data_IF_294564526313
#
_entry.id   IF_294564526313
#
_cell.length_a   1.000
_cell.length_b   1.000
_cell.length_c   1.000
_cell.angle_alpha   90.00
_cell.angle_beta   90.00
_cell.angle_gamma   90.00
#
_symmetry.space_group_name_H-M   'P 1'
#
loop_
_entity.id
_entity.type
_entity.pdbx_description
1 polymer ?
#
# COMPACT_ATOMS: atom_id res chain seq x y z
N UNK A 1 -6.45 19.88 -42.74
CA UNK A 1 -6.22 19.94 -41.25
C UNK A 1 -6.30 19.05 -40.28
N UNK A 2 -4.93 19.04 -39.89
CA UNK A 2 -4.66 17.62 -39.13
C UNK A 2 -5.20 17.58 -37.71
N UNK A 3 -5.98 16.16 -37.79
CA UNK A 3 -6.55 16.16 -36.33
C UNK A 3 -5.76 15.77 -35.30
N UNK A 4 -5.48 16.58 -34.61
CA UNK A 4 -4.34 16.19 -33.21
C UNK A 4 -5.26 16.04 -32.22
N UNK A 5 -6.67 15.60 -32.42
CA UNK A 5 -7.39 15.19 -31.47
C UNK A 5 -7.21 13.96 -30.42
N UNK A 6 -6.65 12.95 -30.84
CA UNK A 6 -6.46 11.73 -30.40
C UNK A 6 -5.38 11.80 -29.60
N UNK A 7 -4.42 12.67 -29.00
CA UNK A 7 -2.99 13.40 -28.12
C UNK A 7 -4.00 13.48 -26.82
N UNK A 8 -5.40 13.36 -26.38
CA UNK A 8 -5.79 13.69 -25.28
C UNK A 8 -6.33 12.27 -24.47
N UNK A 9 -5.05 12.21 -23.56
CA UNK A 9 -5.36 11.04 -21.94
C UNK A 9 -5.75 9.75 -22.29
N UNK A 10 -6.02 8.87 -21.10
CA UNK A 10 -6.39 7.89 -21.36
C UNK A 10 -7.98 7.69 -21.14
N UNK A 11 -8.43 7.94 -22.06
CA UNK A 11 -9.91 7.76 -22.24
C UNK A 11 -10.45 6.96 -21.53
N UNK A 12 -11.10 7.08 -20.40
CA UNK A 12 -11.84 5.72 -19.39
C UNK A 12 -13.32 5.27 -20.23
N UNK A 13 -12.82 4.14 -20.78
CA UNK A 13 -14.65 3.30 -21.24
C UNK A 13 -15.33 2.77 -20.08
N UNK A 14 -16.85 2.59 -20.01
CA UNK A 14 -16.91 2.01 -19.23
C UNK A 14 -17.35 0.47 -19.72
N UNK A 15 -17.05 -0.66 -18.78
CA UNK A 15 -16.86 -1.78 -19.22
C UNK A 15 -18.02 -2.65 -18.69
N UNK A 16 -18.37 -2.30 -17.34
CA UNK A 16 -19.45 -2.75 -16.50
C UNK A 16 -20.02 -2.01 -15.19
N UNK A 17 -21.08 -2.17 -14.99
CA UNK A 17 -22.15 -1.66 -13.88
C UNK A 17 -22.40 -3.17 -13.10
N UNK A 18 -22.28 -2.26 -11.72
CA UNK A 18 -22.92 -3.53 -10.48
C UNK A 18 -23.88 -2.95 -9.89
N UNK A 19 -25.31 -3.27 -9.54
CA UNK A 19 -26.18 -2.50 -9.04
C UNK A 19 -26.91 -3.29 -7.69
N UNK A 20 -26.11 -3.02 -6.59
CA UNK A 20 -26.69 -3.79 -5.30
C UNK A 20 -27.62 -3.09 -4.86
N UNK A 21 -28.65 -4.47 -4.48
CA UNK A 21 -30.04 -4.32 -3.74
C UNK A 21 -30.05 -4.94 -2.36
N UNK A 22 -31.05 -4.46 -1.48
CA UNK A 22 -30.63 -4.64 -0.01
C UNK A 22 -31.95 -5.35 0.14
N UNK A 23 -32.28 -5.96 0.87
CA UNK A 23 -33.24 -6.99 1.58
C UNK A 23 -33.99 -5.94 2.42
N UNK A 24 -34.93 -5.53 2.49
CA UNK A 24 -35.63 -4.69 3.51
C UNK A 24 -36.89 -4.93 4.81
N UNK A 25 -36.53 -6.61 4.80
CA UNK A 25 -37.12 -6.97 5.91
C UNK A 25 -36.19 -6.73 7.32
N UNK A 26 -37.19 -6.98 8.36
CA UNK A 26 -37.08 -6.18 9.55
C UNK A 26 -36.06 -7.89 10.24
N UNK A 27 -34.84 -8.13 9.38
CA UNK A 27 -34.35 -9.17 10.47
C UNK A 27 -32.56 -8.54 10.31
N UNK A 28 -32.05 -8.89 11.88
CA UNK A 28 -30.45 -8.32 12.21
C UNK A 28 -29.53 -8.60 11.03
N UNK A 29 -29.92 -9.20 9.87
CA UNK A 29 -29.24 -9.37 8.91
C UNK A 29 -29.40 -9.05 7.38
N UNK A 30 -28.20 -8.01 6.93
CA UNK A 30 -28.64 -7.72 5.80
C UNK A 30 -28.16 -8.15 4.66
N UNK A 31 -29.53 -8.89 4.12
CA UNK A 31 -29.22 -9.50 2.72
C UNK A 31 -29.33 -8.84 1.24
N UNK A 32 -27.95 -9.49 0.55
CA UNK A 32 -28.13 -8.42 -0.63
C UNK A 32 -27.63 -9.17 -1.67
N UNK A 33 -28.04 -8.83 -2.78
CA UNK A 33 -28.26 -9.05 -4.22
C UNK A 33 -27.91 -8.20 -5.04
N UNK A 34 -26.94 -8.81 -5.83
CA UNK A 34 -25.86 -8.11 -7.21
C UNK A 34 -26.28 -8.21 -8.46
N UNK A 35 -26.25 -7.44 -9.50
CA UNK A 35 -26.82 -7.46 -10.58
C UNK A 35 -25.53 -7.05 -10.92
N UNK A 36 -25.29 -7.73 -12.18
CA UNK A 36 -24.31 -7.30 -13.58
C UNK A 36 -24.09 -6.84 -14.76
N UNK A 37 -24.13 -5.75 -14.89
CA UNK A 37 -24.22 -5.04 -16.69
C UNK A 37 -23.00 -4.81 -17.55
N UNK A 38 -22.99 -5.28 -18.47
CA UNK A 38 -22.35 -5.63 -19.38
C UNK A 38 -22.36 -4.28 -20.45
N UNK A 39 -21.41 -3.46 -20.53
CA UNK A 39 -21.90 -2.22 -21.09
C UNK A 39 -21.03 -2.02 -22.74
N UNK A 40 -22.09 -1.81 -23.87
CA UNK A 40 -21.90 -2.04 -24.55
C UNK A 40 -21.25 -0.07 -25.55
N UNK A 41 -20.41 -0.95 -27.17
CA UNK A 41 -19.62 0.51 -27.47
C UNK A 41 -20.02 2.07 -27.23
N UNK A 42 -21.35 2.17 -26.83
CA UNK A 42 -22.03 3.52 -27.05
C UNK A 42 -21.99 3.74 -25.10
N UNK A 43 -21.69 2.62 -24.10
CA UNK A 43 -21.53 3.21 -22.90
C UNK A 43 -22.72 2.56 -22.32
N UNK A 44 -23.73 2.09 -23.10
CA UNK A 44 -25.16 1.79 -22.29
C UNK A 44 -24.82 0.15 -21.75
N UNK A 45 -25.62 0.54 -20.47
CA UNK A 45 -25.96 -1.30 -19.60
C UNK A 45 -26.18 -2.15 -20.68
N UNK A 46 -25.98 -3.19 -20.77
CA UNK A 46 -26.74 -4.40 -21.45
C UNK A 46 -26.14 -5.96 -20.67
N UNK A 47 -27.11 -6.67 -21.14
CA UNK A 47 -27.14 -8.00 -20.44
C UNK A 47 -27.17 -8.03 -19.04
N UNK A 48 -28.14 -8.05 -18.45
CA UNK A 48 -28.52 -7.89 -16.86
C UNK A 48 -28.11 -9.11 -16.73
N UNK A 49 -27.69 -9.73 -15.72
CA UNK A 49 -27.87 -11.30 -14.80
C UNK A 49 -26.97 -11.00 -13.64
N UNK A 50 -27.33 -11.75 -12.66
CA UNK A 50 -27.42 -11.79 -11.38
C UNK A 50 -25.06 -12.08 -11.12
N UNK A 51 -24.73 -11.90 -10.28
CA UNK A 51 -23.13 -11.20 -10.47
C UNK A 51 -22.86 -12.84 -10.41
N UNK A 52 -21.97 -13.40 -11.18
CA UNK A 52 -21.29 -14.68 -10.90
C UNK A 52 -20.03 -14.74 -10.02
N UNK A 53 -20.08 -15.93 -9.54
CA UNK A 53 -19.32 -15.97 -8.66
C UNK A 53 -17.34 -15.84 -8.95
N UNK A 54 -17.45 -16.25 -10.44
CA UNK A 54 -16.37 -16.04 -11.33
C UNK A 54 -16.00 -14.38 -11.70
N UNK A 55 -16.81 -13.90 -11.60
CA UNK A 55 -17.01 -12.36 -11.69
C UNK A 55 -16.37 -11.71 -10.54
N UNK A 56 -17.12 -11.97 -9.60
CA UNK A 56 -16.92 -11.65 -8.34
C UNK A 56 -15.37 -12.12 -8.05
N UNK A 57 -14.69 -13.08 -8.48
CA UNK A 57 -13.53 -14.00 -8.06
C UNK A 57 -12.00 -12.43 -8.78
N UNK A 58 -12.31 -12.64 -10.30
CA UNK A 58 -12.18 -11.36 -10.62
C UNK A 58 -12.05 -9.85 -10.12
N UNK A 59 -13.26 -9.62 -9.69
CA UNK A 59 -13.10 -8.26 -9.08
C UNK A 59 -12.33 -8.31 -7.81
N UNK A 60 -12.88 -9.13 -6.84
CA UNK A 60 -11.61 -9.10 -5.78
C UNK A 60 -10.27 -9.45 -6.42
N UNK A 61 -9.63 -9.99 -7.03
CA UNK A 61 -8.02 -10.55 -7.83
C UNK A 61 -8.15 -9.14 -8.24
N UNK A 62 -8.61 -8.12 -8.69
CA UNK A 62 -8.25 -6.69 -9.23
C UNK A 62 -8.18 -5.36 -8.11
N UNK A 63 -9.24 -5.97 -7.25
CA UNK A 63 -8.85 -4.89 -6.15
C UNK A 63 -7.82 -5.03 -5.20
N UNK A 64 -7.74 -6.63 -5.27
CA UNK A 64 -6.35 -6.94 -4.11
C UNK A 64 -5.12 -6.62 -4.80
N UNK A 65 -5.05 -7.04 -6.19
CA UNK A 65 -3.87 -6.24 -7.00
C UNK A 65 -3.82 -4.87 -6.83
N UNK A 66 -4.36 -3.86 -6.49
CA UNK A 66 -4.47 -2.24 -6.88
C UNK A 66 -3.62 -2.17 -5.20
N UNK A 67 -4.45 -2.63 -4.18
CA UNK A 67 -3.61 -2.48 -3.08
C UNK A 67 -2.95 -2.70 -2.76
N UNK A 68 -2.34 -4.55 -3.57
CA UNK A 68 -1.05 -5.00 -3.07
C UNK A 68 0.39 -4.05 -4.10
N UNK A 69 -0.20 -3.18 -5.18
CA UNK A 69 0.80 -2.30 -5.73
C UNK A 69 0.99 -0.82 -4.77
N UNK A 70 -0.02 -0.66 -4.45
CA UNK A 70 -0.03 0.95 -3.53
C UNK A 70 0.67 0.28 -2.16
N UNK A 71 0.97 -1.01 -1.65
CA UNK A 71 1.69 -1.58 -0.48
C UNK A 71 3.35 -2.07 -0.57
N UNK A 72 3.70 -2.10 -1.69
CA UNK A 72 4.97 -2.34 -2.38
C UNK A 72 6.31 -1.77 -1.34
N UNK A 73 5.74 -1.26 -0.24
CA UNK A 73 6.66 -0.71 1.01
C UNK A 73 7.80 -2.05 1.08
N UNK A 74 9.07 -1.90 1.37
CA UNK A 74 10.07 -2.69 2.01
C UNK A 74 10.14 -4.35 0.73
N UNK A 75 10.15 -4.05 -0.04
CA UNK A 75 10.17 -5.05 -1.52
C UNK A 75 11.62 -5.06 -1.71
N UNK A 76 12.91 -6.13 -1.05
CA UNK A 76 14.36 -5.30 -1.91
C UNK A 76 14.24 -5.91 -3.14
N UNK A 77 14.70 -5.04 -3.74
CA UNK A 77 15.54 -5.31 -5.33
C UNK A 77 16.97 -5.95 -5.40
N UNK A 78 17.09 -6.31 -4.14
CA UNK A 78 18.23 -6.88 -4.36
C UNK A 78 18.88 -7.87 -2.93
N UNK A 79 20.14 -7.95 -2.76
CA UNK A 79 20.64 -9.09 -1.11
C UNK A 79 20.55 -7.71 -0.28
N UNK A 80 19.69 -8.52 0.72
CA UNK A 80 20.11 -7.99 1.75
C UNK A 80 21.22 -7.73 2.79
N UNK A 81 21.41 -6.81 3.38
CA UNK A 81 22.26 -6.03 3.74
C UNK A 81 22.79 -7.03 5.51
N UNK A 82 24.03 -7.09 5.79
CA UNK A 82 24.22 -8.12 6.59
C UNK A 82 23.55 -7.83 8.10
N UNK A 83 23.30 -6.59 8.58
CA UNK A 83 23.07 -5.74 9.57
C UNK A 83 21.33 -5.45 9.89
N UNK A 84 21.03 -6.15 8.47
CA UNK A 84 19.48 -6.08 8.60
C UNK A 84 18.63 -7.74 9.51
N UNK A 85 18.18 -6.86 11.03
CA UNK A 85 18.38 -8.35 11.55
C UNK A 85 16.41 -8.89 11.24
N UNK A 86 15.21 -8.26 10.74
CA UNK A 86 14.66 -8.18 10.35
C UNK A 86 13.33 -8.01 8.82
N UNK A 87 12.69 -8.30 8.69
CA UNK A 87 12.10 -7.14 7.16
C UNK A 87 10.63 -8.40 6.82
N UNK A 88 9.43 -6.66 7.20
CA UNK A 88 8.31 -7.44 6.78
C UNK A 88 7.79 -6.37 5.91
N UNK A 89 7.41 -6.95 4.44
CA UNK A 89 7.16 -6.05 3.28
C UNK A 89 5.45 -6.15 3.72
N UNK A 90 4.87 -5.18 3.18
CA UNK A 90 3.11 -4.75 3.06
C UNK A 90 2.62 -4.01 3.95
N UNK A 91 1.61 -3.51 3.98
CA UNK A 91 0.59 -2.86 4.42
C UNK A 91 0.83 -2.41 6.03
N UNK A 92 1.60 -3.32 7.00
CA UNK A 92 2.36 -2.88 7.86
C UNK A 92 4.27 -3.52 8.27
N UNK A 93 4.42 -2.84 6.94
CA UNK A 93 5.86 -3.24 6.65
C UNK A 93 6.80 -2.81 7.25
N UNK A 94 7.85 -3.66 8.10
CA UNK A 94 8.43 -2.38 9.09
C UNK A 94 10.36 -3.62 9.03
N UNK A 95 11.04 -2.63 9.23
CA UNK A 95 12.56 -2.80 8.87
C UNK A 95 12.91 -2.94 10.23
N UNK A 96 13.97 -3.90 10.34
CA UNK A 96 14.52 -3.99 11.92
C UNK A 96 16.07 -4.52 11.56
N UNK A 97 17.00 -3.54 12.12
CA UNK A 97 18.57 -3.23 11.86
C UNK A 97 19.36 -3.24 13.01
N UNK A 98 20.24 -3.58 13.16
CA UNK A 98 21.46 -3.20 14.55
C UNK A 98 22.41 -2.65 13.61
N UNK A 99 23.06 -1.70 15.09
CA UNK A 99 24.53 -1.30 14.78
C UNK A 99 25.27 -1.31 15.72
N UNK A 100 26.23 -2.01 15.38
CA UNK A 100 27.44 -2.18 16.39
C UNK A 100 27.95 -0.65 17.49
N UNK A 101 28.17 -1.10 18.76
CA UNK A 101 29.07 -0.59 19.02
C UNK A 101 29.91 0.66 18.77
N UNK A 102 30.05 1.89 18.86
CA UNK A 102 31.09 2.82 17.88
C UNK A 102 31.13 3.97 19.24
N UNK A 103 32.67 4.38 18.60
CA UNK A 103 32.93 5.82 19.18
C UNK A 103 32.52 6.52 17.56
N UNK A 104 31.60 7.66 17.75
CA UNK A 104 30.99 8.77 16.38
C UNK A 104 31.33 9.52 16.82
N UNK A 105 31.99 10.51 16.11
CA UNK A 105 31.78 12.54 16.58
C UNK A 105 30.02 12.65 15.67
N UNK A 106 29.77 13.09 16.91
CA UNK A 106 28.43 13.78 16.93
C UNK A 106 28.26 15.17 17.07
N UNK A 107 27.60 15.85 15.76
CA UNK A 107 27.40 17.25 15.68
C UNK A 107 26.18 17.52 16.45
N UNK A 108 26.07 18.59 17.18
CA UNK A 108 25.17 19.56 17.64
C UNK A 108 25.06 20.61 17.34
N UNK A 109 23.51 21.24 17.37
CA UNK A 109 23.14 22.37 16.95
C UNK A 109 23.78 23.27 18.38
N UNK A 110 23.98 24.77 17.48
CA UNK A 110 24.54 25.44 18.93
C UNK A 110 23.66 25.87 20.07
N UNK A 111 21.85 25.96 19.31
CA UNK A 111 20.59 26.40 20.70
C UNK A 111 20.58 25.31 21.51
N UNK A 112 21.47 24.05 21.40
CA UNK A 112 21.30 22.87 22.27
C UNK A 112 22.02 23.12 23.36
N UNK A 113 23.28 23.76 23.32
CA UNK A 113 24.02 23.64 24.52
C UNK A 113 24.95 22.61 24.66
N UNK A 114 25.24 21.44 23.85
CA UNK A 114 25.93 20.47 24.00
C UNK A 114 26.56 21.03 23.10
N UNK A 115 28.63 20.22 23.52
CA UNK A 115 29.26 20.87 21.94
C UNK A 115 29.12 19.53 21.56
N UNK A 116 29.46 19.48 20.06
CA UNK A 116 29.98 18.89 19.24
C UNK A 116 31.37 18.35 19.47
N UNK A 117 31.78 16.89 19.21
CA UNK A 117 32.55 15.72 19.86
C UNK A 117 32.31 14.60 19.62
N UNK A 118 32.93 13.97 20.52
CA UNK A 118 33.37 11.93 20.18
C UNK A 118 32.69 11.25 21.27
N UNK A 119 31.49 10.88 20.93
CA UNK A 119 30.92 9.66 21.99
C UNK A 119 31.39 8.32 21.76
N UNK A 120 30.85 7.41 22.67
CA UNK A 120 30.85 6.04 22.87
C UNK A 120 29.14 5.92 22.55
N UNK A 121 28.48 5.47 21.39
CA UNK A 121 27.45 5.03 20.98
C UNK A 121 27.45 3.82 21.57
N UNK A 122 26.58 2.78 22.32
CA UNK A 122 26.00 1.22 22.55
C UNK A 122 25.59 0.85 21.16
N UNK A 123 25.75 -0.48 21.79
CA UNK A 123 24.60 -0.91 20.48
C UNK A 123 23.48 -0.57 20.24
N UNK A 124 23.02 -0.63 19.18
CA UNK A 124 21.67 0.05 18.66
C UNK A 124 20.49 -0.96 17.83
N UNK A 125 19.78 -0.99 18.39
CA UNK A 125 18.84 -1.63 16.93
C UNK A 125 17.10 -0.52 16.89
N UNK A 126 17.06 -0.35 15.96
CA UNK A 126 16.70 0.36 14.88
C UNK A 126 15.34 -0.59 14.39
N UNK A 127 14.19 0.28 14.55
CA UNK A 127 13.05 -0.20 13.97
C UNK A 127 12.90 1.00 13.06
N UNK A 128 12.31 0.84 12.03
CA UNK A 128 11.74 1.61 10.96
C UNK A 128 10.09 1.26 10.59
N UNK A 129 9.24 1.87 10.88
CA UNK A 129 7.59 1.92 10.15
C UNK A 129 7.59 3.01 8.94
N UNK A 130 6.41 2.91 8.22
CA UNK A 130 6.15 3.89 7.78
C UNK A 130 5.61 5.05 7.85
N UNK A 131 6.52 6.07 7.79
CA UNK A 131 6.41 7.36 8.40
C UNK A 131 7.01 7.56 9.86
N UNK A 132 7.35 6.61 10.80
CA UNK A 132 8.02 6.72 12.10
C UNK A 132 9.40 5.70 11.88
N UNK A 133 10.04 6.03 12.84
CA UNK A 133 11.34 5.52 13.16
C UNK A 133 11.74 5.58 14.93
N UNK A 134 12.06 4.48 15.44
CA UNK A 134 12.40 4.49 16.99
C UNK A 134 13.84 3.27 16.92
N UNK A 135 14.47 4.14 18.14
CA UNK A 135 15.63 3.48 18.86
C UNK A 135 15.74 2.76 20.04
N UNK A 136 15.86 1.77 19.89
CA UNK A 136 16.12 0.71 21.55
C UNK A 136 18.09 0.61 21.89
N UNK A 137 17.93 0.86 22.48
CA UNK A 137 19.55 0.96 23.49
C UNK A 137 19.24 -0.82 24.24
N UNK A 138 20.08 -1.25 24.36
CA UNK A 138 20.66 -2.65 24.97
C UNK A 138 21.74 -2.37 26.08
N UNK A 139 21.56 -1.70 27.27
CA UNK A 139 22.66 -1.61 28.21
C UNK A 139 23.14 -2.95 28.83
#
# INVERSE_FOLDING_TARGET
MNNITHTFGTLYHPCKALLIYRKTENGYNPDYYVESYDMDSSGKPVNPHPLTIKESHALAKSLQSREKKAHAFLTPKGLLPPNLLYLKSGNDGFAVWHTAAQKAKLLFSDGLGIPSGEAAIPALVWKAIPFEFSVCCFS
#
